data_IF_727719477736
#
_entry.id   IF_727719477736
#
_cell.length_a   1.000
_cell.length_b   1.000
_cell.length_c   1.000
_cell.angle_alpha   90.00
_cell.angle_beta   90.00
_cell.angle_gamma   90.00
#
_symmetry.space_group_name_H-M   'P 1'
#
loop_
_entity.id
_entity.type
_entity.pdbx_description
1 polymer ?
#
# COMPACT_ATOMS: atom_id res chain seq x y z
N UNK A 1 14.96 -2.25 20.13
CA UNK A 1 15.20 -2.57 18.92
C UNK A 1 14.08 -1.47 18.09
N UNK A 2 14.54 -0.71 17.21
CA UNK A 2 13.33 0.19 16.20
C UNK A 2 12.62 -0.84 16.08
N UNK A 3 11.02 -0.66 15.78
CA UNK A 3 10.22 -1.37 15.01
C UNK A 3 10.52 -1.28 13.41
N UNK A 4 10.49 -2.36 13.17
CA UNK A 4 10.48 -2.41 11.31
C UNK A 4 9.35 -2.93 10.50
N UNK A 5 9.07 -1.68 9.68
CA UNK A 5 8.02 -1.62 8.87
C UNK A 5 8.11 -1.63 7.47
N UNK A 6 7.90 -2.66 7.03
CA UNK A 6 7.44 -3.00 5.56
C UNK A 6 6.23 -2.14 5.14
N UNK A 7 6.86 -1.75 3.97
CA UNK A 7 5.11 -1.09 2.95
C UNK A 7 5.43 -1.27 1.45
N UNK A 8 3.90 -2.16 1.86
CA UNK A 8 3.62 -3.25 0.49
C UNK A 8 2.86 -2.91 -0.79
N UNK A 9 3.12 -2.26 -1.71
CA UNK A 9 2.40 -1.90 -2.80
C UNK A 9 2.34 -2.72 -3.99
N UNK A 10 0.88 -3.27 -3.70
CA UNK A 10 0.50 -4.45 -5.41
C UNK A 10 0.17 -3.38 -6.10
N UNK A 11 0.91 -3.77 -7.49
CA UNK A 11 0.87 -2.73 -8.57
C UNK A 11 0.33 -4.39 -9.77
N UNK A 12 -0.83 -3.44 -10.15
CA UNK A 12 -1.08 -3.69 -11.56
C UNK A 12 -1.69 -2.87 -12.93
N UNK A 13 -0.89 -3.40 -14.03
CA UNK A 13 -1.87 -1.99 -14.84
C UNK A 13 -1.67 -0.64 -14.25
N UNK A 14 -0.98 -0.03 -13.52
CA UNK A 14 -0.76 1.07 -12.69
C UNK A 14 -0.17 2.24 -13.09
N UNK A 15 0.60 1.96 -14.48
CA UNK A 15 1.99 2.80 -15.04
C UNK A 15 1.82 4.32 -14.54
N UNK A 16 0.45 4.82 -14.79
CA UNK A 16 0.54 6.12 -14.07
C UNK A 16 0.48 6.78 -13.02
N UNK A 17 -0.37 5.39 -12.37
CA UNK A 17 -0.27 6.33 -10.79
C UNK A 17 1.04 5.58 -10.33
N UNK A 18 1.60 4.32 -10.33
CA UNK A 18 2.21 4.11 -9.19
C UNK A 18 3.84 5.18 -9.09
N UNK A 19 4.08 6.33 -9.89
CA UNK A 19 5.31 6.81 -9.42
C UNK A 19 4.93 7.89 -8.18
N UNK A 20 2.90 8.40 -8.08
CA UNK A 20 2.51 8.91 -7.50
C UNK A 20 2.28 8.43 -5.56
N UNK A 21 2.66 7.12 -6.10
CA UNK A 21 2.71 6.34 -4.66
C UNK A 21 3.39 6.44 -4.43
N UNK A 22 4.61 5.65 -5.21
CA UNK A 22 5.98 6.25 -4.67
C UNK A 22 6.34 7.16 -3.99
N UNK A 23 6.26 8.47 -4.82
CA UNK A 23 6.45 10.22 -3.97
C UNK A 23 5.97 9.40 -2.99
N UNK A 24 5.20 9.45 -2.10
CA UNK A 24 4.53 9.46 -1.20
C UNK A 24 5.63 9.05 0.30
N UNK A 25 6.40 8.13 -0.34
CA UNK A 25 7.71 7.66 0.82
C UNK A 25 8.76 8.68 0.58
N UNK A 26 8.96 9.63 -0.14
CA UNK A 26 9.79 11.07 -0.22
C UNK A 26 9.27 12.10 1.26
N UNK A 27 8.13 11.75 1.65
CA UNK A 27 7.57 12.54 2.59
C UNK A 27 8.76 12.20 3.99
N UNK A 28 8.84 13.22 5.06
CA UNK A 28 10.22 13.27 5.68
C UNK A 28 9.32 12.21 6.96
N UNK A 29 8.32 12.33 7.23
CA UNK A 29 7.65 11.39 8.30
C UNK A 29 7.46 10.36 7.95
N UNK A 30 6.92 9.82 6.80
CA UNK A 30 6.67 8.44 6.20
C UNK A 30 8.62 7.79 5.75
N UNK A 31 9.15 8.48 5.21
CA UNK A 31 10.64 8.27 5.04
C UNK A 31 11.56 7.71 6.36
N UNK A 32 10.98 8.88 7.77
CA UNK A 32 11.57 8.36 9.02
C UNK A 32 10.51 6.82 9.59
N UNK A 33 9.63 6.70 9.07
CA UNK A 33 8.72 5.50 9.88
C UNK A 33 9.39 4.17 9.16
N UNK A 34 9.47 4.13 7.44
CA UNK A 34 9.31 3.14 6.53
C UNK A 34 10.65 2.52 6.66
N UNK A 35 11.21 1.16 6.98
CA UNK A 35 12.59 0.35 7.13
C UNK A 35 12.74 -0.01 5.18
N UNK A 36 11.45 -0.22 4.78
CA UNK A 36 11.51 -0.56 3.28
C UNK A 36 10.41 -1.04 2.43
N UNK A 37 10.14 -0.69 1.40
CA UNK A 37 9.11 -0.91 0.48
C UNK A 37 9.31 -1.71 -0.54
N UNK A 38 8.32 -2.83 -0.49
CA UNK A 38 8.08 -3.59 -1.56
C UNK A 38 6.90 -3.32 -2.94
N UNK A 39 7.32 -3.53 -3.92
CA UNK A 39 6.59 -2.98 -5.02
C UNK A 39 6.35 -4.54 -6.20
N UNK A 40 5.53 -5.15 -5.45
CA UNK A 40 4.74 -6.66 -6.34
C UNK A 40 4.55 -6.25 -7.77
N UNK A 41 5.26 -6.12 -8.86
CA UNK A 41 4.44 -6.54 -10.01
C UNK A 41 3.40 -7.67 -10.28
N UNK A 42 2.46 -7.70 -10.44
CA UNK A 42 1.66 -9.12 -10.30
C UNK A 42 1.34 -9.41 -12.02
N UNK A 43 2.63 -9.29 -12.65
CA UNK A 43 2.58 -9.42 -14.20
C UNK A 43 1.79 -7.91 -14.91
N UNK A 44 2.02 -6.80 -14.86
CA UNK A 44 1.82 -6.38 -15.37
C UNK A 44 1.58 -5.82 -17.29
N UNK A 45 1.02 -5.94 -17.69
CA UNK A 45 0.64 -5.78 -19.54
C UNK A 45 1.32 -4.56 -19.84
N UNK A 46 1.15 -3.51 -19.26
CA UNK A 46 1.22 -1.54 -19.84
C UNK A 46 2.52 -1.51 -19.28
N UNK A 47 3.20 0.07 -19.25
CA UNK A 47 4.42 0.44 -18.19
C UNK A 47 4.93 0.48 -16.62
N UNK A 48 4.06 -0.57 -16.11
CA UNK A 48 4.02 -0.76 -15.21
C UNK A 48 5.85 -0.52 -13.93
N UNK A 49 6.47 -1.55 -14.46
CA UNK A 49 7.14 -2.21 -13.95
C UNK A 49 9.15 -1.11 -14.59
N UNK A 50 8.38 -0.25 -15.93
CA UNK A 50 9.39 0.36 -16.19
C UNK A 50 9.41 1.64 -15.33
N UNK A 51 8.25 1.78 -15.35
CA UNK A 51 8.03 2.82 -14.69
C UNK A 51 8.66 3.23 -12.80
N UNK A 52 8.03 1.95 -12.25
CA UNK A 52 9.33 1.98 -10.97
C UNK A 52 10.57 2.23 -10.99
N UNK A 53 10.77 1.00 -12.20
CA UNK A 53 12.47 1.36 -12.66
C UNK A 53 12.67 2.39 -12.55
N UNK A 54 12.31 3.22 -13.40
CA UNK A 54 12.52 4.59 -13.61
C UNK A 54 12.32 5.35 -12.53
N UNK A 55 11.73 5.25 -11.46
CA UNK A 55 11.22 6.00 -10.48
C UNK A 55 12.58 5.60 -9.38
N UNK A 56 12.94 4.11 -8.91
CA UNK A 56 13.82 3.72 -8.18
C UNK A 56 15.54 4.51 -8.75
N UNK A 57 15.56 4.60 -10.16
CA UNK A 57 16.98 4.99 -11.04
C UNK A 57 16.80 6.29 -10.05
N UNK A 58 15.91 7.30 -10.34
CA UNK A 58 16.00 8.70 -10.03
C UNK A 58 15.79 8.78 -8.43
N UNK A 59 15.96 8.11 -7.72
CA UNK A 59 15.52 7.92 -6.21
C UNK A 59 16.35 6.63 -5.42
N UNK A 60 17.81 7.04 -5.42
CA UNK A 60 18.64 5.15 -5.38
C UNK A 60 18.87 5.22 -3.70
N UNK A 61 18.45 6.45 -3.07
CA UNK A 61 18.39 6.25 -1.82
C UNK A 61 17.03 6.01 -1.23
N UNK A 62 16.20 5.65 -2.38
CA UNK A 62 14.32 5.17 -1.33
C UNK A 62 15.09 3.81 -1.02
N UNK A 63 14.43 3.12 0.43
CA UNK A 63 14.50 1.89 0.32
C UNK A 63 13.24 0.95 -0.41
N UNK A 64 13.22 0.94 -2.04
CA UNK A 64 12.61 0.67 -2.92
C UNK A 64 12.65 -0.49 -3.35
N UNK A 65 12.30 -1.71 -3.47
CA UNK A 65 12.51 -3.39 -3.83
C UNK A 65 11.29 -3.18 -5.23
N UNK A 66 11.42 -3.90 -6.15
CA UNK A 66 10.86 -4.03 -7.47
C UNK A 66 10.69 -6.01 -7.00
N UNK A 67 10.04 -6.44 -6.88
CA UNK A 67 9.13 -7.64 -7.04
C UNK A 67 8.22 -7.92 -8.07
N UNK A 68 8.71 -8.95 -9.14
CA UNK A 68 7.85 -9.27 -9.92
C UNK A 68 7.15 -10.89 -9.87
N UNK A 69 5.90 -11.00 -10.40
CA UNK A 69 5.48 -12.29 -10.05
C UNK A 69 5.61 -13.07 -11.24
N UNK A 70 6.02 -14.40 -11.51
CA UNK A 70 6.20 -15.26 -13.00
C UNK A 70 4.78 -15.21 -13.40
N UNK A 71 3.44 -15.41 -12.85
CA UNK A 71 2.35 -14.65 -13.42
C UNK A 71 1.62 -13.80 -12.82
N UNK A 72 -0.07 -14.09 -12.96
CA UNK A 72 -0.54 -13.03 -12.27
C UNK A 72 -1.60 -14.10 -11.43
N UNK A 73 -1.24 -13.88 -10.13
CA UNK A 73 -1.89 -14.57 -8.58
C UNK A 73 -3.08 -13.58 -8.66
N UNK A 74 -3.43 -12.64 -8.79
CA UNK A 74 -4.57 -11.87 -8.12
C UNK A 74 -3.85 -11.01 -7.68
N UNK A 75 -4.94 -10.19 -6.55
CA UNK A 75 -4.67 -9.58 -5.43
C UNK A 75 -3.99 -10.32 -3.89
N UNK A 76 -4.47 -10.97 -4.16
CA UNK A 76 -4.38 -12.23 -2.72
C UNK A 76 -3.07 -12.76 -2.73
N UNK A 77 -2.47 -13.11 -3.93
CA UNK A 77 -1.36 -13.91 -4.08
C UNK A 77 -0.11 -12.71 -4.15
N UNK A 78 -0.29 -12.04 -4.67
CA UNK A 78 0.80 -10.52 -4.20
C UNK A 78 0.58 -10.72 -2.95
N UNK A 79 -0.27 -10.17 -2.11
CA UNK A 79 -0.32 -10.42 -0.36
C UNK A 79 0.28 -11.68 -0.40
N UNK A 80 0.52 -12.59 -0.34
CA UNK A 80 0.90 -13.99 0.13
C UNK A 80 2.37 -13.57 -0.14
N UNK A 81 2.96 -13.73 -1.24
CA UNK A 81 4.14 -12.66 -1.36
C UNK A 81 4.61 -11.90 -0.50
N UNK A 82 4.10 -11.07 0.08
CA UNK A 82 4.53 -9.89 0.64
C UNK A 82 4.38 -10.02 1.86
N UNK A 83 3.41 -10.98 2.96
CA UNK A 83 3.33 -11.71 3.83
C UNK A 83 4.90 -12.45 4.20
N UNK A 84 5.13 -13.37 3.02
CA UNK A 84 6.74 -14.49 3.15
C UNK A 84 7.62 -13.60 3.20
N UNK A 85 7.67 -12.29 1.99
CA UNK A 85 8.86 -11.55 2.52
C UNK A 85 8.70 -11.10 3.76
N UNK A 86 7.66 -10.14 4.43
CA UNK A 86 7.75 -9.61 5.73
C UNK A 86 8.57 -10.47 6.74
N UNK A 87 7.93 -12.19 6.98
CA UNK A 87 8.63 -12.96 7.79
C UNK A 87 9.93 -13.36 7.62
N UNK A 88 10.05 -13.74 6.43
CA UNK A 88 11.27 -14.13 6.49
C UNK A 88 12.32 -13.18 6.23
N UNK A 89 12.39 -11.73 6.53
CA UNK A 89 12.66 -10.29 6.90
C UNK A 89 12.93 -9.40 8.04
N UNK A 90 12.19 -10.45 9.10
CA UNK A 90 12.13 -10.18 10.26
C UNK A 90 11.55 -8.75 10.56
N UNK A 91 10.62 -8.29 9.25
CA UNK A 91 9.31 -7.47 9.81
C UNK A 91 8.35 -7.32 11.04
N UNK A 92 8.25 -6.32 11.46
CA UNK A 92 7.97 -6.22 12.49
C UNK A 92 5.70 -5.70 12.02
N UNK A 93 5.96 -5.17 11.27
CA UNK A 93 4.24 -4.55 10.49
C UNK A 93 4.57 -4.49 8.53
N UNK A 94 3.74 -5.00 8.60
CA UNK A 94 3.44 -4.85 6.74
C UNK A 94 2.37 -3.62 6.78
N UNK A 95 2.80 -2.55 6.16
CA UNK A 95 1.72 -1.32 5.46
C UNK A 95 1.27 -1.75 4.30
N UNK A 96 -0.06 -2.26 3.79
CA UNK A 96 -0.77 -2.15 2.53
C UNK A 96 -0.96 -0.74 1.80
N UNK A 97 0.09 -0.09 0.79
CA UNK A 97 -0.77 0.80 0.11
C UNK A 97 -0.59 0.47 -1.26
N UNK A 98 -1.98 0.78 -1.81
CA UNK A 98 -2.13 0.10 -2.78
C UNK A 98 -1.69 1.33 -4.27
N UNK A 99 -1.43 0.66 -5.71
CA UNK A 99 -0.97 1.14 -6.38
C UNK A 99 -1.45 2.31 -7.89
N UNK A 100 -2.46 2.02 -7.18
CA UNK A 100 -3.52 3.19 -7.99
C UNK A 100 -3.96 4.58 -7.21
N UNK A 101 -3.18 4.76 -6.77
CA UNK A 101 -3.29 5.82 -5.99
C UNK A 101 -4.45 6.37 -5.04
N UNK A 102 -5.42 5.67 -4.55
CA UNK A 102 -6.43 6.09 -4.14
C UNK A 102 -6.27 5.79 -2.64
N UNK A 103 -5.15 5.37 -1.90
CA UNK A 103 -4.36 5.56 -0.63
C UNK A 103 -3.48 6.49 -0.16
N UNK A 104 -3.35 7.40 1.05
CA UNK A 104 -2.67 8.11 1.76
C UNK A 104 -1.73 7.21 2.61
N UNK A 105 -0.62 7.14 2.86
CA UNK A 105 0.18 6.65 3.34
C UNK A 105 0.45 7.30 5.03
N UNK A 106 0.14 8.46 4.73
CA UNK A 106 0.42 9.52 5.55
C UNK A 106 -1.26 9.14 6.76
N UNK A 107 -2.17 8.53 6.35
CA UNK A 107 -3.19 8.54 7.28
C UNK A 107 -2.44 7.24 8.56
N UNK A 108 -1.51 6.25 7.97
CA UNK A 108 -1.02 5.56 9.19
C UNK A 108 -0.33 6.14 10.26
N UNK A 109 0.10 7.79 9.87
CA UNK A 109 1.29 8.01 10.75
C UNK A 109 0.43 8.13 12.25
N UNK A 110 -0.33 9.27 12.37
CA UNK A 110 -1.11 8.94 14.04
C UNK A 110 -1.23 8.18 14.81
N UNK A 111 -1.42 6.73 14.10
CA UNK A 111 -1.90 5.49 14.45
C UNK A 111 -0.34 4.88 14.84
N UNK A 112 0.56 4.89 14.08
CA UNK A 112 1.90 4.73 14.46
C UNK A 112 3.18 5.30 15.94
N UNK A 113 2.34 7.10 15.75
CA UNK A 113 3.16 7.95 16.50
C UNK A 113 2.47 7.79 18.08
N UNK A 114 1.01 7.63 17.85
CA UNK A 114 0.25 7.17 19.05
C UNK A 114 0.61 5.60 19.85
N UNK A 115 1.72 4.93 19.16
CA UNK A 115 1.27 3.54 19.65
C UNK A 115 0.26 2.37 19.58
N UNK A 116 -0.96 2.74 19.03
CA UNK A 116 -1.86 2.39 18.89
C UNK A 116 -1.91 1.50 18.04
N UNK A 117 -1.02 1.44 16.84
CA UNK A 117 -0.84 -0.28 15.94
C UNK A 117 -0.88 -1.27 16.81
N UNK A 118 0.22 -1.22 18.00
CA UNK A 118 0.10 -2.16 18.92
C UNK A 118 -0.73 -3.11 19.51
N UNK A 119 -1.73 -2.81 19.43
CA UNK A 119 -3.01 -2.94 19.92
C UNK A 119 -3.62 -4.16 19.27
N UNK A 120 -3.84 -4.43 18.01
CA UNK A 120 -4.34 -4.75 17.37
C UNK A 120 -3.33 -5.54 16.34
N UNK A 121 -3.93 -6.59 15.32
CA UNK A 121 -3.52 -7.73 14.91
C UNK A 121 -3.56 -6.92 13.81
N UNK A 122 -4.68 -6.43 13.18
CA UNK A 122 -5.13 -5.55 11.88
C UNK A 122 -5.62 -4.21 11.93
N UNK A 123 -5.44 -3.43 11.47
CA UNK A 123 -5.74 -2.29 11.34
C UNK A 123 -6.25 -1.79 10.03
N UNK A 124 -7.57 -1.27 9.67
CA UNK A 124 -8.08 -1.32 8.53
C UNK A 124 -8.60 0.01 8.19
N UNK A 125 -7.81 0.76 7.10
CA UNK A 125 -8.19 2.07 6.82
C UNK A 125 -9.55 1.93 6.36
N UNK A 126 -10.27 3.11 6.58
CA UNK A 126 -11.87 3.15 6.09
C UNK A 126 -12.11 4.65 5.60
N UNK A 127 -12.56 4.44 4.29
CA UNK A 127 -12.74 5.84 3.26
C UNK A 127 -14.57 6.34 3.89
N UNK A 128 -15.18 5.84 4.24
CA UNK A 128 -16.67 5.66 5.03
C UNK A 128 -16.71 6.83 6.52
N UNK A 129 -15.24 6.83 7.24
CA UNK A 129 -15.16 7.18 8.43
C UNK A 129 -16.02 9.00 8.22
N UNK A 130 -16.82 9.27 9.54
CA UNK A 130 -17.12 10.15 9.75
C UNK A 130 -16.18 11.77 8.97
N UNK A 131 -15.02 11.43 9.51
CA UNK A 131 -13.86 12.23 9.18
C UNK A 131 -13.05 11.98 8.15
N UNK A 132 -13.62 11.24 7.69
CA UNK A 132 -12.98 10.41 6.39
C UNK A 132 -13.08 11.66 4.58
N UNK A 133 -12.00 11.61 4.48
CA UNK A 133 -11.86 12.59 2.85
C UNK A 133 -12.17 11.71 1.76
N UNK A 134 -13.14 11.70 1.42
CA UNK A 134 -13.39 10.78 0.13
C UNK A 134 -12.81 11.72 -1.21
N UNK A 135 -12.13 11.66 -2.04
CA UNK A 135 -10.95 12.30 -2.96
C UNK A 135 -11.70 11.33 -4.37
N UNK A 136 -12.00 11.71 -5.18
CA UNK A 136 -11.61 11.17 -6.72
C UNK A 136 -13.01 10.05 -7.04
N UNK A 137 -14.09 10.05 -6.09
CA UNK A 137 -14.84 8.92 -6.35
C UNK A 137 -16.65 10.28 -6.24
N UNK A 138 -17.29 9.58 -8.01
CA UNK A 138 -18.58 10.37 -7.75
C UNK A 138 -19.90 9.86 -6.88
N UNK A 139 -20.61 10.73 -6.79
CA UNK A 139 -21.55 10.26 -5.57
C UNK A 139 -22.01 8.58 -5.73
N UNK A 140 -22.89 8.28 -7.00
CA UNK A 140 -23.27 7.37 -7.36
C UNK A 140 -22.12 5.91 -7.07
N UNK A 141 -20.58 6.08 -6.72
CA UNK A 141 -19.48 4.89 -7.09
C UNK A 141 -19.71 4.76 -5.23
N UNK A 142 -19.49 6.36 -5.02
CA UNK A 142 -19.68 5.81 -3.27
C UNK A 142 -20.98 5.60 -2.35
N UNK A 143 -21.73 5.25 -2.83
CA UNK A 143 -23.47 4.69 -2.62
C UNK A 143 -23.06 3.65 -2.94
N UNK A 144 -22.82 2.73 -3.82
CA UNK A 144 -22.46 1.25 -4.41
C UNK A 144 -21.51 0.80 -3.36
N UNK A 145 -20.41 0.92 -3.07
CA UNK A 145 -19.86 0.98 -1.96
C UNK A 145 -20.32 0.81 -0.78
N UNK A 146 -20.90 1.66 -0.12
CA UNK A 146 -21.76 1.94 1.16
C UNK A 146 -22.99 0.56 0.98
N UNK A 147 -23.77 0.26 -0.42
CA UNK A 147 -24.37 -0.77 0.20
C UNK A 147 -23.45 -2.31 0.12
N UNK A 148 -22.24 -2.16 -0.74
CA UNK A 148 -22.18 -3.53 -0.75
C UNK A 148 -21.44 -3.66 0.47
N UNK A 149 -20.96 -2.85 1.43
CA UNK A 149 -20.80 -3.23 3.18
C UNK A 149 -21.45 -3.97 3.61
N UNK A 150 -22.62 -3.08 3.79
CA UNK A 150 -23.82 -3.56 4.49
C UNK A 150 -24.91 -4.42 4.25
N UNK A 151 -24.00 -5.31 2.69
CA UNK A 151 -24.34 -6.75 2.63
C UNK A 151 -23.37 -7.71 3.24
N UNK A 152 -22.47 -7.14 3.26
CA UNK A 152 -21.44 -8.53 4.04
C UNK A 152 -21.70 -8.83 5.49
N UNK A 153 -22.87 -7.72 6.01
CA UNK A 153 -23.00 -7.94 7.72
C UNK A 153 -23.93 -8.70 7.82
N UNK A 154 -24.66 -9.30 7.09
CA UNK A 154 -25.47 -10.23 7.31
C UNK A 154 -25.47 -11.84 7.06
N UNK A 155 -24.11 -12.35 7.01
CA UNK A 155 -24.02 -13.62 6.68
C UNK A 155 -22.89 -14.08 8.09
#
# INVERSE_FOLDING_TARGET
MPERFLVFIPAYNCEKQVPRVLNQLLDRQVAAMVTECIVVNNRSTDGTEAAVQSWMQAHPQAPVRLLRNDQNYGLGGSHKVAFQYAVQHNFDYLIVLHGDDQGDIRDVLPLVHSGRHRKYDCCLGSRFMPESRIKGYSTPVSYTHLRAHETSLHL
#
